data_IF_063350149338
#
_entry.id   IF_063350149338
#
_cell.length_a   1.000
_cell.length_b   1.000
_cell.length_c   1.000
_cell.angle_alpha   90.00
_cell.angle_beta   90.00
_cell.angle_gamma   90.00
#
_symmetry.space_group_name_H-M   'P 1'
#
loop_
_entity.id
_entity.type
_entity.pdbx_description
1 polymer ?
#
# COMPACT_ATOMS: atom_id res chain seq x y z
N UNK A 1 28.42 -10.00 77.29
CA UNK A 1 27.58 -11.27 76.63
C UNK A 1 26.46 -10.40 76.22
N UNK A 2 27.08 -9.76 74.25
CA UNK A 2 26.13 -10.59 73.82
C UNK A 2 25.14 -10.22 73.41
N UNK A 3 24.88 -9.50 72.14
CA UNK A 3 23.70 -9.29 71.06
C UNK A 3 22.85 -8.27 70.84
N UNK A 4 23.56 -7.35 69.84
CA UNK A 4 23.10 -7.17 68.58
C UNK A 4 21.66 -6.15 68.41
N UNK A 5 21.64 -5.47 67.40
CA UNK A 5 20.26 -4.98 66.57
C UNK A 5 21.00 -3.79 65.52
N UNK A 6 21.11 -4.50 64.68
CA UNK A 6 21.68 -3.20 63.70
C UNK A 6 20.47 -2.49 63.09
N UNK A 7 20.73 -1.25 62.27
CA UNK A 7 19.46 -0.36 61.83
C UNK A 7 18.64 -0.99 60.28
N UNK A 8 18.44 -0.63 60.12
CA UNK A 8 17.84 0.07 58.85
C UNK A 8 17.10 1.28 58.44
N UNK A 9 17.58 2.06 57.45
CA UNK A 9 16.86 2.99 57.21
C UNK A 9 15.54 2.47 56.01
N UNK A 10 14.60 3.22 55.98
CA UNK A 10 13.45 2.28 54.79
C UNK A 10 12.49 3.29 54.54
N UNK A 11 12.55 4.08 53.75
CA UNK A 11 11.82 4.65 52.12
C UNK A 11 10.38 4.79 52.81
N UNK A 12 9.83 6.79 52.93
CA UNK A 12 8.86 6.90 52.41
C UNK A 12 8.16 6.24 51.26
N UNK A 13 7.45 6.11 51.14
CA UNK A 13 6.83 5.18 49.92
C UNK A 13 5.51 6.62 49.16
N UNK A 14 5.93 7.11 48.64
CA UNK A 14 5.64 8.13 47.76
C UNK A 14 4.84 7.55 46.69
N UNK A 15 3.98 7.47 46.56
CA UNK A 15 2.83 7.02 45.56
C UNK A 15 3.08 7.98 43.89
N UNK A 16 4.01 7.02 42.82
CA UNK A 16 4.58 7.85 41.66
C UNK A 16 2.51 7.46 41.34
N UNK A 17 1.65 8.22 41.57
CA UNK A 17 0.72 8.04 40.08
C UNK A 17 1.05 7.74 38.76
N UNK A 18 1.24 6.47 38.99
CA UNK A 18 1.22 6.30 37.25
C UNK A 18 -0.01 7.15 36.55
N UNK A 19 -0.19 7.73 35.73
CA UNK A 19 -1.15 8.19 34.75
C UNK A 19 -1.20 7.84 33.99
N UNK A 20 -2.74 6.71 33.67
CA UNK A 20 -2.88 5.78 32.82
C UNK A 20 -3.30 6.32 31.41
N UNK A 21 -1.99 6.40 30.80
CA UNK A 21 -2.63 7.29 29.28
C UNK A 21 -3.06 5.56 28.69
N UNK A 22 -4.48 5.53 28.76
CA UNK A 22 -5.33 4.81 28.14
C UNK A 22 -4.93 5.41 26.99
N UNK A 23 -4.27 3.94 25.87
CA UNK A 23 -4.41 4.01 23.87
C UNK A 23 -5.66 4.34 24.02
N UNK A 24 -6.64 5.58 23.50
CA UNK A 24 -7.72 5.46 22.89
C UNK A 24 -7.83 4.74 21.97
N UNK A 25 -8.21 3.99 22.08
CA UNK A 25 -8.44 2.37 21.14
C UNK A 25 -9.46 3.29 19.48
N UNK A 26 -9.09 3.53 18.57
CA UNK A 26 -9.96 3.96 17.29
C UNK A 26 -10.94 3.38 17.19
N UNK A 27 -11.92 3.64 17.74
CA UNK A 27 -13.31 3.48 17.52
C UNK A 27 -13.87 4.26 16.66
N UNK A 28 -13.36 3.60 14.78
CA UNK A 28 -13.94 3.90 14.05
C UNK A 28 -13.33 2.96 12.87
N UNK A 29 -13.73 1.80 12.68
CA UNK A 29 -13.07 0.86 11.67
C UNK A 29 -13.34 1.08 10.02
N UNK A 30 -14.75 1.72 9.91
CA UNK A 30 -15.24 1.89 8.97
C UNK A 30 -15.31 3.29 8.19
N UNK A 31 -14.84 3.38 6.79
CA UNK A 31 -15.27 4.41 6.07
C UNK A 31 -15.70 4.66 4.93
N UNK A 32 -16.73 5.24 5.14
CA UNK A 32 -17.80 5.51 3.66
C UNK A 32 -17.21 5.94 2.18
N UNK A 33 -16.90 5.44 1.24
CA UNK A 33 -16.30 5.52 0.30
C UNK A 33 -17.30 5.73 -0.75
N UNK A 34 -17.71 6.72 -1.55
CA UNK A 34 -18.35 7.18 -2.82
C UNK A 34 -17.75 7.06 -3.67
N UNK A 35 -18.14 6.39 -4.74
CA UNK A 35 -17.63 6.17 -6.25
C UNK A 35 -18.32 7.51 -6.92
N UNK A 36 -17.41 7.91 -7.72
CA UNK A 36 -18.33 9.06 -8.61
C UNK A 36 -18.84 8.78 -9.64
N UNK A 37 -18.39 7.38 -10.21
CA UNK A 37 -18.77 7.03 -11.81
C UNK A 37 -19.98 6.36 -11.63
N UNK A 38 -20.44 5.92 -10.60
CA UNK A 38 -22.06 4.98 -10.64
C UNK A 38 -22.35 5.39 -10.11
N UNK A 39 -22.41 6.59 -8.84
CA UNK A 39 -23.04 7.33 -7.17
C UNK A 39 -23.42 6.31 -6.73
N UNK A 40 -22.80 5.22 -6.65
CA UNK A 40 -22.62 3.93 -5.98
C UNK A 40 -22.48 4.16 -4.81
N UNK A 41 -22.43 3.97 -3.29
CA UNK A 41 -21.89 4.01 -1.93
C UNK A 41 -21.33 2.46 -1.93
N UNK A 42 -19.74 2.65 -2.11
CA UNK A 42 -19.39 1.86 -1.04
C UNK A 42 -18.66 2.09 -0.42
N UNK A 43 -19.32 0.89 0.95
CA UNK A 43 -18.50 0.82 2.37
C UNK A 43 -17.35 -0.17 2.30
N UNK A 44 -16.29 0.75 3.11
CA UNK A 44 -15.35 0.20 2.99
C UNK A 44 -14.68 0.42 4.05
N UNK A 45 -13.93 -1.49 4.34
CA UNK A 45 -13.79 -1.30 5.89
C UNK A 45 -12.60 -2.35 5.68
N UNK A 46 -11.82 -1.19 6.96
CA UNK A 46 -10.22 -1.74 7.73
C UNK A 46 -10.87 -2.90 8.27
N UNK A 47 -10.13 -4.10 8.40
CA UNK A 47 -9.60 -5.47 9.24
C UNK A 47 -8.64 -5.43 9.70
N UNK A 48 -8.62 -6.09 10.84
CA UNK A 48 -7.54 -6.60 11.90
C UNK A 48 -6.94 -7.91 11.64
N UNK A 49 -5.79 -8.28 11.55
CA UNK A 49 -5.70 -9.37 11.88
C UNK A 49 -5.40 -10.20 13.04
N UNK A 50 -5.07 -11.37 13.12
CA UNK A 50 -5.16 -12.48 14.64
C UNK A 50 -4.40 -11.72 15.68
N UNK A 51 -3.29 -10.87 15.30
CA UNK A 51 -2.68 -9.50 16.59
C UNK A 51 -3.55 -8.07 16.81
N UNK A 52 -4.56 -8.22 16.44
CA UNK A 52 -5.61 -6.94 16.78
C UNK A 52 -4.91 -5.60 15.94
N UNK A 53 -3.91 -6.03 14.78
CA UNK A 53 -3.65 -4.90 13.77
C UNK A 53 -3.95 -4.58 12.41
N UNK A 54 -4.27 -3.60 12.17
CA UNK A 54 -4.84 -2.74 11.10
C UNK A 54 -3.96 -3.52 10.30
N UNK A 55 -4.53 -4.70 9.25
CA UNK A 55 -3.87 -5.48 8.25
C UNK A 55 -4.34 -4.75 6.90
N UNK A 56 -5.58 -4.92 6.21
CA UNK A 56 -6.13 -4.39 5.03
C UNK A 56 -6.88 -3.68 5.05
N UNK A 57 -7.66 -3.17 4.16
CA UNK A 57 -8.97 -2.95 3.39
C UNK A 57 -9.85 -3.76 2.46
N UNK A 58 -11.05 -3.94 2.86
CA UNK A 58 -12.03 -4.55 1.95
C UNK A 58 -13.22 -3.92 1.70
N UNK A 59 -13.68 -4.37 0.62
CA UNK A 59 -14.89 -3.74 -0.15
C UNK A 59 -15.93 -5.40 -0.54
N UNK A 60 -17.18 -5.13 -0.54
CA UNK A 60 -17.67 -5.69 -1.92
C UNK A 60 -18.79 -4.66 -2.94
N UNK A 61 -18.25 -5.24 -3.91
CA UNK A 61 -18.76 -4.31 -4.94
C UNK A 61 -19.76 -4.90 -5.54
N UNK A 62 -20.92 -4.17 -6.11
CA UNK A 62 -21.76 -4.42 -6.88
C UNK A 62 -22.17 -3.62 -8.54
N UNK A 63 -20.64 -3.61 -9.33
CA UNK A 63 -21.40 -2.65 -10.16
C UNK A 63 -21.50 -3.20 -11.69
N UNK A 64 -22.49 -2.40 -12.11
CA UNK A 64 -22.18 -2.52 -13.81
C UNK A 64 -21.22 -2.44 -14.26
N UNK A 65 -20.99 -2.78 -15.61
CA UNK A 65 -20.12 -2.63 -16.70
C UNK A 65 -19.76 -2.43 -18.04
N UNK A 66 -20.95 -2.55 -18.25
CA UNK A 66 -21.28 -2.09 -19.69
C UNK A 66 -23.21 -1.58 -19.79
N UNK A 67 -22.93 -0.35 -20.96
CA UNK A 67 -24.11 0.59 -20.34
C UNK A 67 -25.80 -0.41 -21.07
N UNK A 68 -25.58 -1.49 -21.61
CA UNK A 68 -26.80 -2.17 -22.29
C UNK A 68 -27.08 -3.28 -20.79
N UNK A 69 -27.92 -4.35 -20.85
CA UNK A 69 -28.57 -5.46 -20.27
C UNK A 69 -27.44 -6.31 -21.03
N UNK A 70 -26.83 -6.38 -21.67
CA UNK A 70 -25.52 -7.37 -22.36
C UNK A 70 -24.83 -8.43 -21.13
N UNK A 71 -24.08 -7.40 -20.59
CA UNK A 71 -22.92 -7.51 -19.16
C UNK A 71 -24.10 -7.93 -18.09
N UNK A 72 -23.60 -9.34 -17.29
CA UNK A 72 -24.09 -9.20 -15.76
C UNK A 72 -22.66 -8.34 -14.75
N UNK A 73 -23.43 -7.24 -14.05
CA UNK A 73 -23.20 -7.07 -12.68
C UNK A 73 -21.55 -7.59 -12.07
N UNK A 74 -20.36 -7.28 -11.97
CA UNK A 74 -19.49 -7.67 -11.43
C UNK A 74 -20.10 -7.40 -9.86
N UNK A 75 -19.98 -8.71 -9.78
CA UNK A 75 -20.47 -9.12 -7.87
C UNK A 75 -19.14 -9.58 -7.67
N UNK A 76 -18.39 -9.03 -6.54
CA UNK A 76 -16.90 -9.61 -6.33
C UNK A 76 -16.49 -8.42 -4.58
N UNK A 77 -15.58 -8.94 -4.02
CA UNK A 77 -15.16 -8.64 -2.70
C UNK A 77 -13.42 -8.22 -2.69
N UNK A 78 -12.90 -7.19 -2.47
CA UNK A 78 -11.86 -6.28 -3.20
C UNK A 78 -11.29 -6.35 -1.75
N UNK A 79 -9.74 -6.21 -2.40
CA UNK A 79 -9.11 -6.08 -0.69
C UNK A 79 -7.74 -5.16 -0.91
N UNK A 80 -7.39 -4.09 -0.42
CA UNK A 80 -6.68 -3.11 -0.37
C UNK A 80 -4.98 -2.91 0.85
N UNK A 81 -4.24 -2.84 0.40
CA UNK A 81 -3.43 -2.90 1.47
C UNK A 81 -3.15 -1.61 2.36
N UNK A 82 -2.54 -1.01 3.33
CA UNK A 82 -2.50 -0.13 4.22
C UNK A 82 -2.39 1.04 3.50
N UNK A 83 -1.67 0.92 2.43
CA UNK A 83 -1.13 2.54 1.23
C UNK A 83 -2.35 2.46 0.09
N UNK A 84 -3.45 1.71 0.19
CA UNK A 84 -4.50 1.59 -0.77
C UNK A 84 -3.98 0.89 -1.96
N UNK A 85 -3.49 0.01 -2.20
CA UNK A 85 -2.65 -0.90 -2.82
C UNK A 85 -3.35 -2.12 -2.95
N UNK A 86 -3.76 -2.33 -4.41
CA UNK A 86 -4.74 -3.29 -4.18
C UNK A 86 -3.86 -4.82 -4.34
N UNK A 87 -4.68 -5.66 -3.64
CA UNK A 87 -3.74 -6.86 -2.66
C UNK A 87 -4.59 -8.31 -3.07
N UNK A 88 -5.66 -7.76 -4.01
CA UNK A 88 -6.82 -9.00 -4.20
C UNK A 88 -8.06 -9.11 -4.11
N UNK A 89 -8.52 -10.13 -4.83
CA UNK A 89 -10.38 -10.03 -4.74
C UNK A 89 -10.93 -11.33 -4.56
N UNK A 90 -12.13 -11.67 -4.25
CA UNK A 90 -12.85 -12.84 -4.19
C UNK A 90 -13.83 -12.88 -4.70
N UNK A 91 -14.66 -14.01 -5.20
CA UNK A 91 -15.92 -14.23 -5.89
C UNK A 91 -16.65 -13.87 -4.12
N UNK A 92 -18.04 -13.83 -4.28
CA UNK A 92 -19.13 -14.05 -3.79
C UNK A 92 -19.91 -15.00 -3.87
N UNK A 93 -20.31 -15.98 -2.94
CA UNK A 93 -21.28 -17.50 -2.96
C UNK A 93 -22.00 -17.16 -3.87
N UNK A 94 -22.58 -18.26 -4.81
CA UNK A 94 -23.47 -17.73 -5.88
C UNK A 94 -23.49 -16.88 -7.05
N UNK A 95 -22.09 -16.18 -6.83
CA UNK A 95 -21.78 -14.98 -8.24
C UNK A 95 -20.24 -14.90 -8.54
N UNK A 96 -20.36 -15.69 -9.62
CA UNK A 96 -19.07 -16.28 -10.44
C UNK A 96 -19.08 -14.95 -11.03
N UNK A 97 -17.79 -14.73 -11.90
CA UNK A 97 -17.64 -13.91 -12.70
C UNK A 97 -18.06 -14.67 -13.96
N UNK A 98 -18.31 -13.31 -14.61
CA UNK A 98 -18.63 -14.31 -16.08
C UNK A 98 -18.43 -13.33 -16.97
N UNK A 99 -17.87 -14.27 -18.35
CA UNK A 99 -17.41 -13.21 -20.18
C UNK A 99 -18.82 -12.88 -20.44
N UNK A 100 -18.74 -12.67 -21.60
CA UNK A 100 -19.59 -12.42 -22.68
C UNK A 100 -20.67 -13.65 -22.71
N UNK A 101 -22.26 -13.93 -22.88
CA UNK A 101 -22.83 -14.55 -23.04
C UNK A 101 -23.13 -15.16 -21.71
N UNK A 102 -22.33 -14.96 -20.77
CA UNK A 102 -22.70 -15.20 -19.51
C UNK A 102 -21.98 -16.48 -18.80
N UNK A 103 -21.01 -16.84 -19.66
CA UNK A 103 -20.02 -17.84 -19.87
C UNK A 103 -19.08 -17.71 -18.42
N UNK A 104 -19.12 -18.92 -17.62
CA UNK A 104 -18.06 -18.48 -16.33
C UNK A 104 -17.00 -18.25 -16.01
N UNK A 105 -16.33 -17.61 -15.61
CA UNK A 105 -14.89 -17.67 -15.74
C UNK A 105 -13.97 -18.78 -15.18
N UNK A 106 -12.99 -19.19 -15.77
CA UNK A 106 -12.17 -20.19 -15.90
C UNK A 106 -11.43 -19.89 -14.99
N UNK A 107 -10.56 -20.69 -14.13
CA UNK A 107 -9.36 -20.71 -13.31
C UNK A 107 -8.14 -19.97 -14.08
N UNK A 108 -8.06 -19.59 -14.97
CA UNK A 108 -7.05 -18.89 -15.88
C UNK A 108 -7.39 -17.32 -16.13
N UNK A 109 -8.68 -16.88 -16.67
CA UNK A 109 -9.44 -16.09 -15.99
C UNK A 109 -9.49 -15.08 -14.95
N UNK A 110 -9.27 -16.06 -13.90
CA UNK A 110 -9.40 -15.59 -12.82
C UNK A 110 -7.94 -14.92 -12.31
N UNK A 111 -6.99 -15.92 -12.81
CA UNK A 111 -5.37 -15.31 -12.52
C UNK A 111 -5.16 -14.39 -13.18
N UNK A 112 -5.97 -14.24 -14.85
CA UNK A 112 -5.16 -13.18 -15.39
C UNK A 112 -5.85 -11.91 -15.32
N UNK A 113 -7.65 -11.93 -14.24
CA UNK A 113 -7.46 -10.51 -14.16
C UNK A 113 -6.88 -9.98 -12.72
N UNK A 114 -6.77 -10.96 -11.78
CA UNK A 114 -5.75 -10.95 -10.51
C UNK A 114 -4.57 -9.92 -10.89
N UNK A 115 -3.81 -10.94 -11.74
CA UNK A 115 -2.83 -9.86 -12.48
C UNK A 115 -2.47 -8.42 -13.29
N UNK A 116 -3.64 -8.60 -14.04
CA UNK A 116 -4.17 -6.80 -14.55
C UNK A 116 -4.71 -5.67 -13.44
N UNK A 117 -5.19 -6.55 -11.93
CA UNK A 117 -5.49 -5.60 -11.86
C UNK A 117 -4.53 -4.99 -10.62
N UNK A 118 -3.46 -5.99 -10.46
CA UNK A 118 -2.40 -5.50 -9.75
C UNK A 118 -1.38 -5.29 -10.51
N UNK A 119 -1.46 -5.10 -11.92
CA UNK A 119 -0.80 -3.71 -12.84
C UNK A 119 -1.12 -2.54 -13.07
N UNK A 120 -0.46 -1.35 -12.48
CA UNK A 120 -0.76 -0.31 -12.65
C UNK A 120 -0.46 0.51 -13.58
N UNK A 121 0.28 -0.14 -14.86
CA UNK A 121 1.13 -0.16 -15.98
C UNK A 121 0.32 -0.93 -16.94
N UNK A 122 -1.28 -1.31 -16.80
CA UNK A 122 -2.26 -1.86 -17.55
C UNK A 122 -2.23 -1.03 -18.58
N UNK A 123 -2.13 -1.90 -20.12
CA UNK A 123 -2.65 -0.80 -21.20
C UNK A 123 -4.64 -0.13 -20.81
N UNK A 124 -4.71 -0.67 -19.94
CA UNK A 124 -6.52 -0.63 -19.59
C UNK A 124 -5.92 1.32 -19.50
N UNK A 125 -4.97 1.65 -18.15
CA UNK A 125 -5.13 2.74 -18.13
C UNK A 125 -5.19 4.00 -18.79
N UNK A 126 -4.73 3.35 -19.80
CA UNK A 126 -4.74 4.68 -21.20
C UNK A 126 -5.64 4.55 -22.37
N UNK A 127 -6.91 3.57 -21.99
CA UNK A 127 -8.15 3.05 -22.78
C UNK A 127 -8.91 3.87 -22.81
N UNK A 128 -9.87 4.62 -23.54
CA UNK A 128 -11.42 4.84 -23.15
C UNK A 128 -12.04 3.63 -23.59
N UNK A 129 -13.68 3.85 -22.54
CA UNK A 129 -14.46 2.61 -22.64
C UNK A 129 -14.67 2.24 -24.13
N UNK A 130 -14.64 3.33 -24.64
CA UNK A 130 -14.91 2.93 -26.60
C UNK A 130 -13.80 2.16 -27.51
N UNK A 131 -12.76 2.48 -26.66
CA UNK A 131 -11.69 1.40 -26.98
C UNK A 131 -11.08 -0.07 -27.12
N UNK A 132 -12.26 -0.29 -25.53
CA UNK A 132 -12.32 -1.68 -25.51
C UNK A 132 -12.86 -2.68 -26.39
N UNK A 133 -13.72 -2.22 -27.59
CA UNK A 133 -14.26 -3.23 -28.56
C UNK A 133 -14.33 -2.64 -30.00
N UNK A 134 -13.77 -3.70 -30.91
CA UNK A 134 -13.49 -3.42 -32.74
C UNK A 134 -15.42 -3.28 -32.97
N UNK A 135 -15.70 -2.24 -33.07
CA UNK A 135 -17.00 -2.15 -33.54
C UNK A 135 -17.40 -3.14 -35.12
N UNK A 136 -16.09 -2.51 -35.65
CA UNK A 136 -16.66 -3.57 -37.32
C UNK A 136 -16.76 -4.97 -36.75
N UNK A 137 -16.02 -5.95 -36.23
CA UNK A 137 -16.32 -7.36 -35.80
C UNK A 137 -17.71 -7.48 -34.52
N UNK A 138 -18.85 -8.07 -35.01
CA UNK A 138 -19.99 -8.29 -34.85
C UNK A 138 -20.05 -9.60 -33.84
N UNK A 139 -20.36 -9.54 -32.80
CA UNK A 139 -20.45 -10.90 -31.80
C UNK A 139 -21.91 -10.63 -31.69
N UNK A 140 -22.93 -11.63 -31.92
CA UNK A 140 -23.72 -12.24 -31.21
C UNK A 140 -24.30 -12.94 -30.29
N UNK A 141 -25.03 -12.31 -29.34
CA UNK A 141 -25.39 -13.10 -28.15
C UNK A 141 -26.29 -14.30 -28.34
N UNK A 142 -26.03 -15.03 -27.73
CA UNK A 142 -26.75 -16.94 -27.65
C UNK A 142 -27.94 -16.20 -26.29
N UNK A 143 -27.67 -15.87 -25.09
CA UNK A 143 -28.71 -15.62 -24.64
C UNK A 143 -29.37 -14.58 -24.32
N UNK A 144 -29.07 -13.24 -24.99
CA UNK A 144 -29.48 -12.20 -24.82
C UNK A 144 -30.20 -11.47 -26.35
N UNK A 145 -30.76 -10.28 -26.80
CA UNK A 145 -31.18 -10.31 -28.40
C UNK A 145 -30.42 -9.02 -28.30
N UNK A 146 -28.97 -9.03 -28.58
CA UNK A 146 -27.60 -8.40 -28.50
C UNK A 146 -27.12 -8.45 -29.53
N UNK A 147 -26.07 -7.12 -29.95
CA UNK A 147 -24.69 -7.67 -31.00
C UNK A 147 -23.63 -6.56 -29.77
N UNK A 148 -22.40 -7.22 -30.08
CA UNK A 148 -21.73 -5.96 -29.73
C UNK A 148 -20.66 -6.38 -30.36
N UNK A 149 -19.01 -5.36 -30.23
CA UNK A 149 -18.26 -5.74 -30.69
C UNK A 149 -16.75 -6.85 -29.67
N UNK A 150 -16.21 -7.28 -30.73
CA UNK A 150 -14.88 -8.15 -30.24
C UNK A 150 -13.86 -7.32 -29.31
N UNK A 151 -13.08 -7.83 -28.80
CA UNK A 151 -11.97 -7.20 -27.96
C UNK A 151 -10.93 -6.85 -29.08
N UNK A 152 -10.50 -5.79 -29.06
CA UNK A 152 -9.30 -5.91 -30.36
C UNK A 152 -8.00 -6.37 -30.40
N UNK A 153 -7.59 -7.16 -31.48
CA UNK A 153 -6.73 -8.07 -31.16
C UNK A 153 -4.82 -7.26 -30.49
N UNK A 154 -5.01 -6.22 -30.47
CA UNK A 154 -3.94 -5.14 -30.29
C UNK A 154 -4.25 -5.19 -28.90
N UNK A 155 -4.89 -5.90 -27.67
CA UNK A 155 -5.49 -5.90 -26.14
C UNK A 155 -5.52 -6.69 -25.57
N UNK A 156 -6.19 -8.01 -26.89
CA UNK A 156 -6.47 -9.39 -26.83
C UNK A 156 -5.73 -10.13 -25.46
N UNK A 157 -4.33 -9.75 -25.56
CA UNK A 157 -3.29 -10.77 -24.54
C UNK A 157 -3.44 -9.89 -23.26
N UNK A 158 -3.54 -8.56 -23.33
CA UNK A 158 -3.61 -7.69 -21.87
C UNK A 158 -4.59 -7.67 -21.22
N UNK A 159 -5.62 -8.62 -21.61
CA UNK A 159 -7.28 -8.70 -20.94
C UNK A 159 -7.68 -9.56 -21.07
N UNK A 160 -8.98 -9.93 -20.13
CA UNK A 160 -9.55 -11.11 -20.18
C UNK A 160 -10.46 -11.02 -21.46
N UNK A 161 -10.21 -12.20 -22.52
CA UNK A 161 -10.80 -12.46 -23.47
C UNK A 161 -12.29 -12.94 -23.16
N UNK A 162 -13.15 -11.82 -23.79
CA UNK A 162 -14.74 -11.18 -23.64
C UNK A 162 -15.03 -11.42 -22.31
N UNK A 163 -14.35 -10.49 -21.37
CA UNK A 163 -14.55 -9.51 -20.12
C UNK A 163 -13.93 -8.66 -19.48
N UNK A 164 -13.69 -7.87 -21.27
CA UNK A 164 -12.31 -6.70 -21.11
C UNK A 164 -13.25 -5.17 -20.27
N UNK A 165 -14.55 -4.81 -20.44
CA UNK A 165 -15.24 -4.60 -19.81
C UNK A 165 -14.95 -4.68 -18.23
N UNK A 166 -15.82 -5.62 -17.43
CA UNK A 166 -14.97 -6.07 -16.59
C UNK A 166 -13.72 -5.81 -16.01
N UNK A 167 -13.04 -6.38 -16.20
CA UNK A 167 -11.24 -5.92 -15.97
C UNK A 167 -11.26 -4.99 -16.08
N UNK A 168 -11.76 -3.63 -16.96
CA UNK A 168 -11.55 -2.21 -17.56
C UNK A 168 -12.05 -1.70 -16.33
N UNK A 169 -13.55 -1.63 -15.92
CA UNK A 169 -14.52 -1.45 -14.74
C UNK A 169 -13.73 -1.60 -12.88
N UNK A 170 -13.43 -2.35 -12.96
CA UNK A 170 -12.38 -3.45 -12.00
C UNK A 170 -11.14 -2.88 -12.10
N UNK A 171 -10.24 -2.94 -13.02
CA UNK A 171 -9.19 -1.91 -13.17
C UNK A 171 -8.75 -0.60 -12.39
N UNK A 172 -10.14 0.32 -13.10
CA UNK A 172 -10.45 1.62 -13.28
C UNK A 172 -10.64 2.01 -11.05
N UNK A 173 -11.83 1.16 -10.86
CA UNK A 173 -12.28 1.00 -9.33
C UNK A 173 -10.85 0.77 -8.61
N UNK A 174 -10.33 -0.31 -8.33
CA UNK A 174 -9.02 -0.62 -7.65
C UNK A 174 -8.06 0.73 -7.65
N UNK A 175 -7.05 0.87 -8.98
CA UNK A 175 -6.20 2.18 -8.98
C UNK A 175 -6.76 3.04 -9.53
N UNK A 176 -8.07 3.35 -9.01
CA UNK A 176 -8.52 4.82 -9.28
C UNK A 176 -8.57 5.64 -7.90
N UNK A 177 -10.06 6.45 -7.68
CA UNK A 177 -9.74 7.49 -6.25
C UNK A 177 -10.45 6.77 -5.49
N UNK A 178 -10.35 5.36 -5.03
CA UNK A 178 -10.71 5.00 -4.11
C UNK A 178 -9.03 4.73 -2.88
N UNK A 179 -8.17 4.59 -3.91
CA UNK A 179 -6.96 4.61 -3.40
C UNK A 179 -6.67 5.66 -2.72
N UNK A 180 -6.92 7.21 -2.91
CA UNK A 180 -7.02 8.15 -2.40
C UNK A 180 -7.46 8.07 -1.16
N UNK A 181 -9.63 8.42 -0.92
CA UNK A 181 -9.85 7.71 0.19
C UNK A 181 -9.27 6.84 0.97
N UNK A 182 -8.44 5.79 0.57
CA UNK A 182 -8.14 4.84 1.82
C UNK A 182 -6.30 5.26 1.96
N UNK A 183 -6.02 6.08 1.40
CA UNK A 183 -4.32 6.71 1.26
C UNK A 183 -4.83 7.80 3.15
N UNK A 184 -6.08 8.71 2.49
CA UNK A 184 -6.56 9.82 3.37
C UNK A 184 -6.63 9.35 4.90
N UNK A 185 -7.77 8.16 4.78
CA UNK A 185 -8.33 7.33 6.23
C UNK A 185 -6.98 6.99 6.63
N UNK A 186 -5.76 6.16 6.29
CA UNK A 186 -4.66 5.68 6.66
C UNK A 186 -3.94 6.89 7.42
N UNK A 187 -3.70 7.59 6.99
CA UNK A 187 -3.33 9.18 7.33
C UNK A 187 -3.69 10.05 8.72
N UNK A 188 -5.16 9.84 8.69
CA UNK A 188 -5.86 10.08 9.95
C UNK A 188 -5.72 9.36 10.79
N UNK A 189 -5.47 7.78 10.33
CA UNK A 189 -4.95 6.91 12.10
C UNK A 189 -3.78 6.99 11.93
N UNK A 190 -2.90 7.21 11.18
CA UNK A 190 -1.30 7.10 11.47
C UNK A 190 -0.69 6.92 12.77
N UNK A 191 -0.26 6.62 13.11
CA UNK A 191 0.57 6.07 14.13
C UNK A 191 2.20 5.93 14.12
N UNK A 192 3.09 5.45 15.15
CA UNK A 192 4.11 5.03 15.17
C UNK A 192 4.26 3.50 14.84
N UNK A 193 3.10 2.87 15.72
CA UNK A 193 2.82 1.21 15.27
C UNK A 193 2.53 1.30 14.24
N UNK A 194 2.01 1.86 13.72
CA UNK A 194 1.45 1.50 11.70
C UNK A 194 1.99 1.99 11.29
N UNK A 195 3.04 3.01 11.45
CA UNK A 195 4.91 3.34 10.56
C UNK A 195 5.44 2.42 10.72
N UNK A 196 5.96 1.79 11.46
CA UNK A 196 6.64 0.85 11.94
C UNK A 196 6.15 -0.97 10.72
N UNK A 197 4.95 -1.28 11.39
CA UNK A 197 4.32 -2.01 10.59
C UNK A 197 4.69 -2.12 8.78
N UNK A 198 4.17 -0.86 7.98
CA UNK A 198 4.15 -0.42 6.54
C UNK A 198 5.40 0.08 6.35
N UNK A 199 6.32 0.36 7.03
CA UNK A 199 8.09 0.28 6.64
C UNK A 199 8.73 -1.38 6.87
N UNK A 200 7.97 -1.79 7.17
CA UNK A 200 8.27 -3.73 6.91
C UNK A 200 7.21 -4.59 5.65
N UNK A 201 6.30 -3.51 5.28
CA UNK A 201 5.90 -4.12 4.28
C UNK A 201 6.80 -4.61 3.40
N UNK A 202 6.36 -5.74 2.57
CA UNK A 202 6.87 -6.09 1.45
C UNK A 202 6.91 -4.86 0.14
N UNK A 203 5.63 -4.71 -0.11
CA UNK A 203 5.39 -3.47 -0.58
C UNK A 203 6.09 -2.14 -0.90
N UNK A 204 6.78 -2.00 -1.84
CA UNK A 204 7.91 -0.50 -1.73
C UNK A 204 6.78 0.96 -1.83
N UNK A 205 5.85 0.60 -2.25
CA UNK A 205 4.44 2.03 -2.32
C UNK A 205 4.41 2.01 -1.24
N UNK A 206 4.45 1.14 0.06
CA UNK A 206 3.99 1.18 0.93
C UNK A 206 5.09 1.38 2.16
N UNK A 207 5.93 1.25 1.85
CA UNK A 207 7.23 2.13 2.55
C UNK A 207 7.20 3.30 2.30
N UNK A 208 6.94 3.55 0.86
CA UNK A 208 7.04 4.95 0.24
C UNK A 208 6.33 5.93 0.86
N UNK A 209 5.10 5.28 0.92
CA UNK A 209 3.97 5.80 1.68
C UNK A 209 4.27 6.51 2.67
N UNK A 210 4.47 5.19 4.21
CA UNK A 210 4.69 5.66 5.58
C UNK A 210 5.63 6.64 5.77
N UNK A 211 6.84 6.50 4.84
CA UNK A 211 8.31 7.28 4.92
C UNK A 211 7.55 8.54 4.63
N UNK A 212 6.73 9.11 3.58
CA UNK A 212 6.59 10.52 3.73
C UNK A 212 5.87 10.91 5.06
N UNK A 213 5.34 10.42 5.51
CA UNK A 213 4.38 10.97 6.95
C UNK A 213 5.46 10.78 8.03
N UNK A 214 6.48 10.48 7.69
CA UNK A 214 7.25 10.57 9.18
C UNK A 214 7.76 12.15 9.35
N UNK A 215 8.27 12.61 10.57
CA UNK A 215 9.18 13.70 10.74
C UNK A 215 10.23 13.36 10.65
N UNK A 216 11.56 14.29 10.65
CA UNK A 216 12.71 14.69 10.22
C UNK A 216 12.97 13.80 11.66
N UNK A 217 12.66 13.96 13.10
CA UNK A 217 12.60 13.97 14.46
C UNK A 217 12.46 12.18 14.60
N UNK A 218 11.56 11.15 13.33
CA UNK A 218 11.58 10.00 13.38
C UNK A 218 12.90 9.35 13.29
N UNK A 219 13.18 10.43 12.17
CA UNK A 219 15.15 9.44 11.20
C UNK A 219 16.26 9.69 12.51
N UNK A 220 15.98 10.68 13.21
CA UNK A 220 17.03 10.78 14.15
C UNK A 220 16.86 10.09 15.64
N UNK A 221 15.66 9.75 16.21
CA UNK A 221 15.20 8.58 17.13
C UNK A 221 15.61 7.22 17.04
N UNK A 222 15.18 6.89 15.27
CA UNK A 222 15.00 5.27 15.28
C UNK A 222 16.16 5.03 13.98
N UNK A 223 17.03 5.83 13.89
CA UNK A 223 17.92 5.80 12.72
C UNK A 223 18.54 3.81 12.59
N UNK A 224 18.86 3.48 13.84
CA UNK A 224 19.27 1.81 14.02
C UNK A 224 18.18 1.28 12.99
N UNK A 225 17.08 1.29 13.59
CA UNK A 225 15.40 1.03 12.59
C UNK A 225 15.62 1.57 11.38
N UNK A 226 15.91 2.63 11.02
CA UNK A 226 15.48 2.93 9.32
C UNK A 226 16.55 2.47 8.64
N UNK A 227 18.03 2.31 9.17
CA UNK A 227 18.88 1.45 8.07
C UNK A 227 18.72 -0.24 8.03
N UNK A 228 17.84 -0.89 8.89
CA UNK A 228 17.13 -1.68 9.03
C UNK A 228 16.48 -2.26 7.77
N UNK A 229 15.84 -1.12 7.59
CA UNK A 229 14.15 -1.24 6.30
C UNK A 229 15.46 -0.85 5.52
N UNK A 230 16.00 0.08 5.10
CA UNK A 230 17.02 0.45 4.00
C UNK A 230 17.81 -0.18 3.16
N UNK A 231 18.67 -1.96 4.35
CA UNK A 231 18.79 -3.62 3.83
C UNK A 231 17.78 -3.73 2.97
N UNK A 232 16.94 -3.97 3.69
CA UNK A 232 15.84 -4.89 3.04
C UNK A 232 15.24 -4.23 2.10
N UNK A 233 14.94 -2.99 2.11
CA UNK A 233 13.85 -2.41 0.95
C UNK A 233 14.80 -2.11 -0.61
N UNK A 234 13.66 -2.58 -1.83
CA UNK A 234 14.37 -1.72 -2.92
C UNK A 234 15.17 -0.76 -3.00
N UNK A 235 15.77 -0.63 -4.06
CA UNK A 235 16.55 0.76 -4.38
C UNK A 235 15.98 1.78 -4.47
N UNK A 236 14.79 2.21 -4.91
CA UNK A 236 13.80 3.96 -4.51
C UNK A 236 13.44 3.80 -3.23
N UNK A 237 13.04 3.01 -2.63
CA UNK A 237 13.32 3.23 -1.15
C UNK A 237 14.19 3.56 -0.28
N UNK A 238 15.13 2.51 -0.38
CA UNK A 238 16.96 3.09 -0.10
C UNK A 238 17.37 4.62 -0.74
N UNK A 239 17.05 4.95 -1.92
CA UNK A 239 17.35 6.36 -2.02
C UNK A 239 16.26 7.27 -1.31
N UNK A 240 15.49 7.06 -1.39
CA UNK A 240 14.32 7.95 -0.46
C UNK A 240 14.70 8.07 1.04
N UNK A 241 15.35 6.76 1.56
CA UNK A 241 15.59 6.85 3.06
C UNK A 241 16.58 8.01 2.93
N UNK A 242 17.73 7.87 2.30
CA UNK A 242 19.09 8.61 2.09
C UNK A 242 18.53 9.92 1.81
N UNK A 243 18.29 10.52 1.00
CA UNK A 243 17.63 11.71 0.42
C UNK A 243 16.69 12.75 1.67
N UNK A 244 15.96 11.85 3.19
CA UNK A 244 15.60 12.13 4.45
C UNK A 244 16.65 12.25 5.78
N UNK A 245 17.52 11.73 5.77
CA UNK A 245 18.33 11.52 6.78
C UNK A 245 18.97 12.81 7.27
N UNK A 246 18.54 13.16 8.80
CA UNK A 246 19.56 14.49 9.45
C UNK A 246 20.74 14.13 9.36
N UNK A 247 21.07 15.19 8.50
CA UNK A 247 22.87 14.78 8.67
C UNK A 247 23.35 16.38 8.67
N UNK A 248 24.32 16.15 10.20
CA UNK A 248 24.64 15.19 10.21
C UNK A 248 23.67 14.50 11.56
N UNK A 249 23.85 13.30 11.73
CA UNK A 249 22.60 12.74 13.13
C UNK A 249 23.76 12.95 14.39
N UNK A 250 22.66 13.89 15.15
CA UNK A 250 23.33 14.31 16.65
C UNK A 250 23.86 13.32 17.98
N UNK A 251 24.05 12.02 17.39
CA UNK A 251 24.43 10.96 17.79
C UNK A 251 25.14 10.65 16.73
N UNK A 252 26.98 11.13 17.33
CA UNK A 252 28.09 10.57 16.56
C UNK A 252 28.36 8.78 15.84
N UNK A 253 27.60 8.03 16.77
CA UNK A 253 27.59 6.26 16.10
C UNK A 253 26.74 6.27 15.38
N UNK A 254 25.54 6.69 15.15
CA UNK A 254 24.54 7.07 13.90
C UNK A 254 25.44 7.44 12.56
N UNK A 255 25.95 8.56 12.44
CA UNK A 255 26.85 9.25 11.27
C UNK A 255 27.90 7.96 10.84
N UNK A 256 28.17 7.29 12.06
CA UNK A 256 29.26 6.17 11.34
C UNK A 256 28.59 5.01 10.91
N UNK A 257 27.28 4.53 11.77
CA UNK A 257 26.95 3.27 11.70
C UNK A 257 26.11 3.62 9.72
N UNK A 258 25.92 4.72 9.59
CA UNK A 258 24.81 5.23 7.95
C UNK A 258 26.51 5.26 6.91
N UNK A 259 27.28 5.73 7.01
CA UNK A 259 28.61 6.01 6.44
C UNK A 259 28.72 4.56 6.19
N UNK A 260 28.83 3.70 7.33
CA UNK A 260 29.26 2.19 7.08
C UNK A 260 28.19 1.28 5.95
N UNK A 261 27.09 1.85 5.93
CA UNK A 261 26.03 1.16 4.79
C UNK A 261 26.81 1.54 3.19
N UNK A 262 27.25 2.97 3.53
CA UNK A 262 27.54 3.46 1.78
C UNK A 262 28.24 1.86 1.11
N UNK A 263 28.74 1.23 1.55
CA UNK A 263 29.17 -0.35 0.31
C UNK A 263 27.99 -1.17 0.07
N UNK A 264 27.21 -1.07 0.97
CA UNK A 264 26.07 -1.92 0.67
C UNK A 264 25.05 -1.08 -0.08
N UNK A 265 25.05 0.12 0.03
CA UNK A 265 24.09 0.95 -1.29
C UNK A 265 24.33 0.65 -3.06
N UNK A 266 23.21 0.54 -3.74
CA UNK A 266 22.98 0.42 -4.61
C UNK A 266 23.85 1.95 -5.50
N UNK A 267 24.28 1.46 -6.57
CA UNK A 267 24.44 3.06 -7.46
C UNK A 267 23.60 4.42 -7.56
N UNK A 268 22.76 4.29 -7.48
CA UNK A 268 21.38 5.01 -7.15
C UNK A 268 21.68 5.70 -5.90
N UNK A 269 21.33 5.11 -5.27
CA UNK A 269 21.40 5.27 -3.62
C UNK A 269 22.86 6.11 -3.33
N UNK A 270 23.65 5.19 -3.60
CA UNK A 270 25.27 5.83 -3.64
C UNK A 270 25.00 7.50 -4.34
N UNK A 271 24.79 7.58 -5.11
CA UNK A 271 24.97 8.70 -6.15
C UNK A 271 24.14 9.85 -4.96
N UNK A 272 23.19 10.01 -4.43
CA UNK A 272 22.32 10.15 -4.15
C UNK A 272 22.60 10.94 -2.17
N UNK A 273 23.55 9.43 -1.58
CA UNK A 273 24.12 9.71 -0.79
C UNK A 273 25.85 10.94 -0.80
N UNK A 274 26.05 10.90 -2.08
CA UNK A 274 27.06 11.89 -2.16
C UNK A 274 26.98 13.21 -2.27
N UNK A 275 25.55 13.41 -2.96
CA UNK A 275 24.70 14.39 -3.32
C UNK A 275 24.88 15.09 -2.08
N UNK A 276 24.29 14.53 -0.93
CA UNK A 276 23.56 14.83 0.19
C UNK A 276 25.14 15.02 0.89
N UNK A 277 25.99 14.98 1.23
CA UNK A 277 27.34 14.97 1.99
C UNK A 277 28.09 16.10 1.00
N UNK A 278 28.05 16.56 0.29
CA UNK A 278 29.57 17.21 -1.08
C UNK A 278 28.23 18.47 -0.71
N UNK A 279 27.24 18.78 -0.71
CA UNK A 279 26.38 20.31 -0.22
C UNK A 279 27.17 20.85 0.82
N UNK A 280 28.15 20.43 1.66
CA UNK A 280 28.18 20.82 2.74
C UNK A 280 30.02 20.49 3.24
N UNK A 281 30.89 21.45 3.22
CA UNK A 281 32.21 21.04 3.13
C UNK A 281 32.45 20.08 4.62
N UNK A 282 31.92 20.76 5.61
CA UNK A 282 31.73 20.09 7.03
C UNK A 282 31.17 18.99 6.77
N UNK A 283 30.06 18.23 5.79
CA UNK A 283 29.33 16.66 5.99
C UNK A 283 30.94 15.95 5.19
N UNK A 284 31.22 16.80 3.64
CA UNK A 284 32.25 16.25 2.94
C UNK A 284 33.35 15.53 3.88
N UNK A 285 33.66 16.67 4.90
CA UNK A 285 34.82 16.11 5.47
C UNK A 285 34.49 15.03 6.55
N UNK A 286 33.43 15.26 7.30
CA UNK A 286 32.79 13.92 8.04
C UNK A 286 32.98 12.91 7.83
N UNK A 287 32.03 12.80 6.72
CA UNK A 287 31.41 11.56 6.23
C UNK A 287 32.99 10.90 5.09
N UNK A 288 33.44 11.83 4.65
CA UNK A 288 34.68 11.08 3.70
C UNK A 288 36.10 10.78 4.33
N UNK A 289 35.77 10.98 5.94
CA UNK A 289 36.76 10.38 6.60
C UNK A 289 36.24 8.51 7.05
N UNK A 290 34.88 8.57 7.26
CA UNK A 290 33.76 6.92 7.49
C UNK A 290 33.80 6.56 6.72
N UNK A 291 33.48 7.25 5.45
CA UNK A 291 33.46 5.79 4.41
C UNK A 291 35.05 5.65 3.94
N UNK A 292 34.83 4.03 4.23
CA UNK A 292 36.39 3.54 4.02
C UNK A 292 35.86 2.24 2.60
#
# INVERSE_FOLDING_TARGET
>A
MHNFKIGLVGLCCQLLAIHNIAAKQPEKHDFEFKSFDHGQKTVTSIRLNEQQQLSRYEANLNMPVCDDNLCANVVVKMYWDLAGNYSGFDTLAGKPLTKFDHRPFSSADYLKLDEILGDKNSILRVLGKDELTDKSVKLKSSTVDAVTGATPASVKEQVVEGAVYSAFTLWHFVNGPIKDSIQHFTKSIFTYKLAKQMLYATNHETQLFALKQLPDSFYEANALLIFDIMRKSSPLVRAFIVSKMPLPFSNPENNKAFAALYVELDNYSKSMFRQRIDNSKALTEMFGTLIK
#
